data_IF_243889633521
#
_entry.id   IF_243889633521
#
_cell.length_a   1.000
_cell.length_b   1.000
_cell.length_c   1.000
_cell.angle_alpha   90.00
_cell.angle_beta   90.00
_cell.angle_gamma   90.00
#
_symmetry.space_group_name_H-M   'P 1'
#
loop_
_entity.id
_entity.type
_entity.pdbx_description
1 polymer ?
#
# COMPACT_ATOMS: atom_id res chain seq x y z
N UNK A 1 -5.40 16.69 -4.58
CA UNK A 1 -5.06 17.21 -3.28
C UNK A 1 -5.72 16.59 -2.20
N UNK A 2 -5.61 16.05 -1.09
CA UNK A 2 -6.16 15.36 0.10
C UNK A 2 -7.41 14.14 -0.41
N UNK A 3 -7.15 13.73 -1.44
CA UNK A 3 -7.45 12.85 -2.12
C UNK A 3 -7.85 11.17 -1.55
N UNK A 4 -8.91 10.54 -1.26
CA UNK A 4 -8.95 9.07 -1.11
C UNK A 4 -9.60 8.41 -1.68
N UNK A 5 -8.98 7.43 -2.11
CA UNK A 5 -9.52 6.27 -3.17
C UNK A 5 -9.71 4.76 -2.44
N UNK A 6 -11.08 4.17 -2.32
CA UNK A 6 -11.50 3.24 -1.67
C UNK A 6 -12.45 2.16 -2.89
N UNK A 7 -11.74 0.89 -2.84
CA UNK A 7 -13.13 -0.05 -2.81
C UNK A 7 -13.15 -0.56 -2.04
N UNK A 8 -14.88 -1.09 -2.45
CA UNK A 8 -15.82 -1.76 -1.51
C UNK A 8 -15.88 -2.81 -1.44
N UNK A 9 -15.15 -3.76 -2.19
CA UNK A 9 -14.99 -5.27 -2.33
C UNK A 9 -14.24 -5.66 -0.97
N UNK A 10 -14.49 -7.20 -0.86
CA UNK A 10 -14.48 -7.62 0.56
C UNK A 10 -13.31 -8.16 -0.07
N UNK A 11 -13.12 -8.52 -1.53
CA UNK A 11 -11.33 -8.51 -1.55
C UNK A 11 -10.53 -7.63 -2.43
N UNK A 12 -9.49 -7.29 -2.45
CA UNK A 12 -9.51 -6.16 -3.48
C UNK A 12 -9.29 -6.26 -4.85
N UNK A 13 -9.30 -7.17 -5.14
CA UNK A 13 -10.06 -7.73 -6.41
C UNK A 13 -11.14 -7.93 -7.18
N UNK A 14 -11.97 -7.63 -6.05
CA UNK A 14 -13.52 -7.18 -6.48
C UNK A 14 -13.67 -5.87 -7.23
N UNK A 15 -12.60 -4.85 -6.63
CA UNK A 15 -12.59 -3.59 -7.32
C UNK A 15 -11.97 -3.44 -8.14
N UNK A 16 -11.60 -3.12 -9.70
CA UNK A 16 -10.22 -2.76 -10.29
C UNK A 16 -10.81 -1.65 -11.39
N UNK A 17 -9.60 -0.89 -11.51
CA UNK A 17 -9.02 0.52 -12.45
C UNK A 17 -8.61 -0.03 -13.18
N UNK A 18 -8.26 0.87 -14.38
CA UNK A 18 -7.16 0.49 -15.71
C UNK A 18 -5.84 1.03 -14.77
N UNK A 19 -5.86 2.32 -14.20
CA UNK A 19 -4.82 3.27 -13.97
C UNK A 19 -5.13 4.03 -13.40
N UNK A 20 -3.77 3.98 -12.24
CA UNK A 20 -3.48 5.07 -11.08
C UNK A 20 -2.40 5.93 -11.17
N UNK A 21 -2.53 6.83 -11.75
CA UNK A 21 -1.76 8.20 -11.84
C UNK A 21 -1.56 9.20 -10.93
N UNK A 22 -0.45 9.26 -10.16
CA UNK A 22 -0.26 10.23 -9.26
C UNK A 22 1.23 10.91 -9.85
N UNK A 23 0.85 12.11 -10.79
CA UNK A 23 2.38 12.36 -11.15
C UNK A 23 2.38 14.28 -9.94
N UNK A 24 3.67 14.14 -9.84
CA UNK A 24 3.50 16.13 -9.39
C UNK A 24 4.19 17.16 -10.66
N UNK A 25 3.90 17.16 -12.40
CA UNK A 25 4.13 17.45 -13.08
C UNK A 25 4.08 19.14 -12.58
N UNK A 26 2.70 19.42 -12.06
CA UNK A 26 2.84 20.55 -12.09
C UNK A 26 3.67 21.28 -10.65
N UNK A 27 4.17 20.76 -10.23
CA UNK A 27 5.39 21.33 -9.53
C UNK A 27 6.90 20.85 -9.70
N UNK A 28 7.34 21.08 -10.96
CA UNK A 28 8.58 20.09 -11.43
C UNK A 28 8.76 18.86 -11.03
N UNK A 29 8.12 18.13 -11.07
CA UNK A 29 8.19 17.14 -10.50
C UNK A 29 8.68 16.96 -9.20
N UNK A 30 8.50 17.29 -8.35
CA UNK A 30 8.60 17.38 -6.84
C UNK A 30 7.47 17.26 -6.23
N UNK A 31 7.27 15.51 -5.47
CA UNK A 31 6.10 15.00 -5.16
C UNK A 31 5.86 15.40 -3.58
N UNK A 32 6.96 16.34 -3.36
CA UNK A 32 7.22 16.43 -1.40
C UNK A 32 5.87 17.45 -1.01
N UNK A 33 5.21 18.36 -2.53
CA UNK A 33 4.02 19.13 -2.24
C UNK A 33 2.47 18.46 -2.34
N UNK A 34 2.91 16.97 -2.87
CA UNK A 34 1.58 15.92 -3.25
C UNK A 34 0.90 15.30 -2.53
N UNK A 35 -0.29 15.67 -1.82
CA UNK A 35 -0.43 14.78 -0.25
C UNK A 35 -1.69 14.50 -0.90
N UNK A 36 -2.30 13.20 -0.52
CA UNK A 36 -2.92 12.52 -0.67
C UNK A 36 -3.49 12.07 0.58
N UNK A 37 -4.23 11.32 0.23
CA UNK A 37 -5.37 10.58 2.01
C UNK A 37 -4.62 8.97 2.04
N UNK A 38 -5.01 8.47 1.38
CA UNK A 38 -5.00 7.18 1.10
C UNK A 38 -5.59 6.77 -0.62
N UNK A 39 -5.15 5.67 -1.15
CA UNK A 39 -5.78 4.20 -1.76
C UNK A 39 -5.38 3.01 -1.11
N UNK A 40 -6.88 2.40 -1.30
CA UNK A 40 -7.43 1.36 -0.53
C UNK A 40 -8.37 0.56 -1.16
N UNK A 41 -7.61 -0.97 -1.34
CA UNK A 41 -8.70 -2.44 -1.49
C UNK A 41 -8.89 -2.10 -2.82
N UNK A 42 -8.21 -2.08 -3.76
CA UNK A 42 -8.82 -2.06 -4.92
C UNK A 42 -7.71 -2.83 -6.18
N UNK A 43 -8.06 -3.54 -6.80
CA UNK A 43 -6.72 -3.42 -8.29
C UNK A 43 -6.64 -2.30 -8.88
N UNK A 44 -5.38 -2.23 -9.88
CA UNK A 44 -4.58 -1.77 -10.92
C UNK A 44 -4.34 -2.42 -12.33
N UNK A 45 -4.39 -2.41 -13.16
CA UNK A 45 -4.40 -3.08 -14.42
C UNK A 45 -2.79 -2.62 -14.55
N UNK A 46 -2.96 -0.99 -14.97
CA UNK A 46 -1.64 -1.21 -15.90
C UNK A 46 -0.68 -0.55 -14.63
N UNK A 47 0.61 -0.50 -15.50
CA UNK A 47 2.25 0.07 -14.79
C UNK A 47 0.65 1.69 -14.20
N UNK A 48 1.26 1.62 -12.42
CA UNK A 48 1.07 2.52 -11.36
C UNK A 48 1.88 3.53 -11.09
N UNK A 49 1.97 5.03 -11.47
CA UNK A 49 2.75 6.03 -10.87
C UNK A 49 2.15 6.61 -9.67
N UNK A 50 2.67 6.45 -7.92
CA UNK A 50 2.22 7.16 -7.10
C UNK A 50 2.77 8.32 -6.33
N UNK A 51 3.51 9.61 -7.18
CA UNK A 51 4.09 10.22 -6.63
C UNK A 51 3.59 11.33 -5.74
N UNK A 52 3.59 10.68 -4.27
CA UNK A 52 2.91 11.06 -3.33
C UNK A 52 4.11 11.42 -1.77
N UNK A 53 3.86 12.10 -1.00
CA UNK A 53 4.96 12.30 0.60
C UNK A 53 4.12 12.75 1.58
N UNK A 54 4.68 12.74 2.02
CA UNK A 54 4.65 12.64 3.61
C UNK A 54 3.34 11.69 4.40
N UNK A 55 4.00 10.19 4.39
CA UNK A 55 3.19 8.60 5.11
C UNK A 55 1.82 8.84 4.20
N UNK A 56 1.84 9.36 3.02
CA UNK A 56 0.65 9.03 2.06
C UNK A 56 0.58 7.60 2.02
N UNK A 57 -0.81 6.91 2.27
CA UNK A 57 -0.65 5.29 2.64
C UNK A 57 -1.31 4.49 1.26
N UNK A 58 -0.65 3.60 1.22
CA UNK A 58 -1.58 2.47 0.25
C UNK A 58 -1.62 1.24 0.84
N UNK A 59 -2.75 0.68 0.88
CA UNK A 59 -2.96 -0.29 1.95
C UNK A 59 -4.61 -1.53 0.75
N UNK A 60 -3.50 -2.42 1.18
CA UNK A 60 -4.51 -3.78 0.71
C UNK A 60 -4.51 -3.79 -1.08
N UNK A 61 -3.78 -2.93 -2.03
CA UNK A 61 -3.97 -2.62 -3.24
C UNK A 61 -3.14 -4.17 -3.78
N UNK A 62 -3.76 -4.45 -4.74
CA UNK A 62 -3.89 -5.38 -6.26
C UNK A 62 -2.74 -4.49 -6.97
N UNK A 63 -1.48 -4.29 -7.45
CA UNK A 63 -0.96 -3.96 -8.63
C UNK A 63 -0.53 -5.05 -9.70
N UNK A 64 -1.50 -5.39 -11.10
CA UNK A 64 -0.87 -6.39 -11.93
C UNK A 64 -0.14 -5.86 -12.71
N UNK A 65 0.71 -4.67 -12.71
CA UNK A 65 2.28 -4.40 -13.32
C UNK A 65 2.68 -4.03 -11.96
N UNK A 66 4.10 -2.89 -12.04
CA UNK A 66 4.75 -2.42 -11.70
C UNK A 66 4.13 -1.47 -11.16
N UNK A 67 4.47 -0.17 -9.93
CA UNK A 67 4.86 0.62 -9.29
C UNK A 67 5.94 1.68 -9.19
N UNK A 68 5.74 2.69 -9.50
CA UNK A 68 6.89 3.69 -9.18
C UNK A 68 6.28 4.87 -8.06
N UNK A 69 7.16 5.09 -7.22
CA UNK A 69 6.48 5.82 -5.82
C UNK A 69 7.38 7.39 -5.98
N UNK A 70 7.73 7.78 -7.27
CA UNK A 70 8.47 8.89 -7.49
C UNK A 70 7.88 9.33 -8.72
N UNK A 71 8.25 10.58 -9.04
CA UNK A 71 7.82 11.44 -10.33
C UNK A 71 9.41 11.14 -10.91
N UNK A 72 9.90 10.69 -11.72
CA UNK A 72 11.45 11.01 -12.44
C UNK A 72 12.37 11.05 -11.32
N UNK A 73 13.25 12.04 -11.67
CA UNK A 73 14.11 12.37 -10.74
C UNK A 73 13.80 13.48 -9.57
N UNK A 74 12.62 13.65 -9.51
CA UNK A 74 11.92 15.26 -8.09
C UNK A 74 11.50 14.52 -7.16
N UNK A 75 11.84 15.21 -6.63
CA UNK A 75 11.84 15.27 -4.88
C UNK A 75 11.02 14.22 -4.37
N UNK A 76 10.89 13.20 -3.37
CA UNK A 76 10.09 13.07 -2.62
C UNK A 76 10.75 12.34 -1.11
N UNK A 77 9.64 12.49 0.08
CA UNK A 77 10.03 12.69 1.43
C UNK A 77 9.80 11.19 2.00
N UNK A 78 8.93 10.30 1.72
CA UNK A 78 8.41 9.44 2.76
C UNK A 78 6.70 8.96 2.23
N UNK A 79 6.33 7.60 2.19
CA UNK A 79 5.22 7.13 2.56
C UNK A 79 5.12 5.94 3.21
N UNK A 80 3.61 4.91 3.08
CA UNK A 80 4.01 3.88 3.24
C UNK A 80 2.72 2.72 2.82
N UNK A 81 3.33 1.73 2.85
CA UNK A 81 2.85 0.73 1.80
C UNK A 81 2.56 -0.50 2.55
N UNK A 82 1.60 -0.94 2.78
CA UNK A 82 1.36 -2.21 3.76
C UNK A 82 -0.04 -3.37 3.31
N UNK A 83 0.30 -4.41 2.93
CA UNK A 83 -0.62 -5.92 2.13
C UNK A 83 -0.98 -5.36 1.19
N UNK A 84 -0.34 -5.19 0.46
CA UNK A 84 -0.32 -4.89 -1.04
C UNK A 84 0.25 -5.82 -1.91
N UNK A 85 -0.29 -6.37 -2.91
CA UNK A 85 1.08 -7.30 -4.04
C UNK A 85 1.33 -6.18 -5.18
N UNK A 86 2.17 -6.86 -5.84
CA UNK A 86 2.80 -6.51 -6.93
C UNK A 86 3.18 -7.33 -7.72
N UNK A 87 2.92 -7.14 -8.78
CA UNK A 87 2.74 -8.55 -9.54
C UNK A 87 4.66 -8.33 -10.52
N UNK A 88 5.02 -7.14 -10.73
CA UNK A 88 6.30 -7.06 -10.99
C UNK A 88 7.42 -5.88 -10.29
N UNK A 89 7.21 -4.74 -10.54
CA UNK A 89 8.57 -4.24 -9.70
C UNK A 89 7.66 -3.18 -8.79
N UNK A 90 8.55 -3.07 -7.54
CA UNK A 90 8.25 -1.85 -6.40
C UNK A 90 9.52 -0.75 -6.86
N UNK A 91 9.75 0.30 -7.62
CA UNK A 91 10.52 1.23 -7.25
C UNK A 91 10.18 2.13 -6.62
N UNK A 92 11.14 2.70 -5.62
CA UNK A 92 10.70 3.60 -4.45
C UNK A 92 11.39 4.77 -4.95
N UNK A 93 12.52 4.69 -6.58
CA UNK A 93 12.66 6.49 -7.06
C UNK A 93 13.38 6.92 -6.00
N UNK A 94 13.12 8.01 -5.80
CA UNK A 94 14.13 9.47 -5.51
C UNK A 94 13.37 9.59 -4.04
N UNK A 95 12.38 8.57 -3.54
CA UNK A 95 11.88 8.71 -2.20
C UNK A 95 13.31 8.29 -0.86
N UNK A 96 13.20 9.50 0.14
CA UNK A 96 14.29 9.73 1.02
C UNK A 96 13.82 8.35 2.13
N UNK A 97 12.51 8.13 2.81
CA UNK A 97 12.34 7.17 3.69
C UNK A 97 10.92 6.57 3.32
N UNK A 98 10.90 5.25 3.60
CA UNK A 98 9.76 4.80 3.03
C UNK A 98 9.46 3.39 3.84
N UNK A 99 7.74 2.96 4.59
CA UNK A 99 7.71 1.80 5.12
C UNK A 99 7.11 1.19 4.35
N UNK A 100 7.49 -0.15 4.26
CA UNK A 100 6.64 -1.13 3.38
C UNK A 100 6.43 -2.30 4.31
N UNK A 101 5.31 -2.98 5.00
CA UNK A 101 4.87 -4.01 5.51
C UNK A 101 3.59 -4.74 5.04
N UNK A 102 4.21 -6.24 5.21
CA UNK A 102 3.83 -7.59 4.64
C UNK A 102 2.97 -7.12 3.19
N UNK A 103 3.99 -6.47 2.55
CA UNK A 103 3.75 -6.85 0.96
C UNK A 103 4.36 -8.22 0.21
N UNK A 104 3.75 -7.93 -0.91
CA UNK A 104 4.45 -9.01 -1.98
C UNK A 104 5.15 -8.41 -3.26
N UNK A 105 5.99 -8.71 -3.92
CA UNK A 105 6.53 -8.49 -5.19
C UNK A 105 7.40 -9.34 -5.93
N UNK A 106 7.15 -8.94 -6.64
CA UNK A 106 8.51 -9.55 -7.86
C UNK A 106 10.00 -9.16 -8.06
N UNK A 107 9.93 -7.97 -7.42
CA UNK A 107 11.82 -7.45 -6.79
C UNK A 107 10.91 -6.17 -6.54
N UNK A 108 12.16 -5.49 -5.63
CA UNK A 108 12.76 -3.94 -5.35
C UNK A 108 13.53 -3.36 -5.95
N UNK A 109 13.45 -2.03 -6.01
CA UNK A 109 15.00 -0.83 -6.54
C UNK A 109 14.77 0.23 -5.96
N UNK A 110 15.88 0.93 -6.17
CA UNK A 110 15.90 1.99 -5.78
C UNK A 110 15.84 1.92 -4.04
N UNK A 111 16.27 3.54 -3.17
CA UNK A 111 16.15 3.87 -2.21
C UNK A 111 17.34 4.76 -2.00
N UNK A 112 16.94 6.64 -0.90
CA UNK A 112 18.06 7.22 -0.75
C UNK A 112 18.24 7.43 0.11
N UNK A 113 17.65 6.97 1.26
CA UNK A 113 18.27 7.44 2.88
C UNK A 113 17.58 5.82 3.46
N UNK A 114 16.34 5.47 3.92
CA UNK A 114 16.17 4.61 4.33
C UNK A 114 14.58 4.13 4.32
N UNK A 115 14.76 2.44 3.59
CA UNK A 115 13.41 1.69 3.61
C UNK A 115 13.60 0.86 4.04
N UNK A 116 12.44 0.85 5.43
CA UNK A 116 12.09 -0.45 6.17
C UNK A 116 11.32 -1.24 5.46
N UNK A 117 11.64 -2.61 5.53
CA UNK A 117 10.68 -3.54 5.17
C UNK A 117 10.34 -4.38 6.54
N UNK A 118 9.08 -4.55 7.03
CA UNK A 118 8.68 -5.73 7.95
C UNK A 118 7.79 -6.67 7.10
N UNK A 119 8.28 -7.87 7.40
CA UNK A 119 6.86 -9.12 7.18
C UNK A 119 7.20 -9.17 5.39
N UNK A 120 8.46 -8.68 4.58
CA UNK A 120 8.25 -8.82 2.97
C UNK A 120 9.27 -10.21 2.81
N UNK A 121 9.88 -10.48 1.83
CA UNK A 121 10.19 -11.73 1.43
C UNK A 121 11.92 -10.72 1.12
N UNK A 122 12.74 -11.18 2.08
CA UNK A 122 14.20 -10.47 1.76
C UNK A 122 14.79 -10.79 0.90
N UNK A 123 14.74 -11.83 -0.16
CA UNK A 123 15.02 -12.35 -1.21
C UNK A 123 14.98 -11.29 -2.21
N UNK A 124 13.46 -10.46 -3.07
CA UNK A 124 13.30 -10.17 -3.41
C UNK A 124 13.76 -8.28 -3.10
N UNK A 125 14.32 -7.96 -2.26
CA UNK A 125 15.01 -6.99 -1.60
C UNK A 125 16.83 -6.33 -2.08
N UNK A 126 16.84 -5.66 -2.55
CA UNK A 126 18.99 -5.62 -2.52
C UNK A 126 19.32 -6.06 -1.54
N UNK A 127 20.50 -6.44 -2.21
CA UNK A 127 21.92 -6.86 -0.96
C UNK A 127 21.94 -5.70 -0.39
N UNK A 128 22.47 -5.78 0.94
CA UNK A 128 23.08 -5.11 1.82
C UNK A 128 22.51 -4.80 3.08
N UNK A 129 22.73 -3.90 3.74
CA UNK A 129 21.67 -3.04 5.13
C UNK A 129 22.46 -2.21 5.50
N UNK A 130 21.58 -0.78 5.57
CA UNK A 130 21.51 0.31 6.57
C UNK A 130 22.58 0.02 8.03
N UNK A 131 23.86 1.07 7.86
CA UNK A 131 23.74 2.20 7.08
C UNK A 131 24.61 2.32 6.28
N UNK A 132 25.34 1.05 5.75
CA UNK A 132 25.74 1.17 4.01
C UNK A 132 24.85 1.37 3.33
N UNK A 133 23.84 0.51 2.57
CA UNK A 133 22.58 0.35 1.90
C UNK A 133 21.49 0.93 2.67
N UNK A 134 21.10 1.58 2.18
CA UNK A 134 19.38 2.62 2.59
C UNK A 134 18.08 1.40 2.91
N UNK A 135 18.61 -0.16 3.40
CA UNK A 135 18.02 -1.33 3.41
C UNK A 135 17.67 -1.09 4.95
N UNK A 136 16.62 -1.02 5.26
CA UNK A 136 16.15 -1.65 7.07
C UNK A 136 15.46 -3.06 6.94
N UNK A 137 15.59 -4.35 6.96
CA UNK A 137 14.68 -5.29 6.91
C UNK A 137 14.93 -6.66 8.40
N UNK A 138 13.18 -6.36 8.64
CA UNK A 138 12.59 -7.62 9.95
C UNK A 138 11.97 -8.04 8.73
N UNK A 139 12.14 -9.64 8.77
CA UNK A 139 11.66 -10.84 8.29
C UNK A 139 10.34 -11.18 8.88
N UNK A 140 9.83 -11.03 9.44
CA UNK A 140 8.19 -11.22 9.90
C UNK A 140 7.71 -10.14 10.41
N UNK A 141 6.19 -9.76 10.49
CA UNK A 141 5.89 -8.41 11.81
C UNK A 141 5.58 -9.48 13.11
N UNK A 142 5.90 -9.51 14.50
CA UNK A 142 5.59 -10.30 15.56
C UNK A 142 4.20 -10.14 15.64
N UNK A 143 3.24 -9.38 15.47
CA UNK A 143 1.88 -8.91 16.05
C UNK A 143 1.56 -8.04 15.36
N UNK A 144 0.10 -8.08 13.97
CA UNK A 144 -0.66 -7.01 13.48
C UNK A 144 -1.69 -7.82 13.14
N UNK A 145 -2.85 -6.57 13.44
CA UNK A 145 -4.32 -6.69 12.86
C UNK A 145 -4.09 -5.44 11.93
N UNK A 146 -4.64 -5.66 10.39
CA UNK A 146 -4.74 -4.75 9.48
C UNK A 146 -6.01 -3.88 9.58
N UNK A 147 -5.85 -2.50 9.43
CA UNK A 147 -6.40 -1.33 9.42
C UNK A 147 -8.18 -2.08 9.34
N UNK A 148 -9.22 -2.30 9.76
CA UNK A 148 -10.55 -2.07 9.24
C UNK A 148 -11.02 -1.33 8.28
N UNK A 149 -11.72 -1.79 7.13
CA UNK A 149 -11.98 -0.82 6.03
C UNK A 149 -13.60 -1.33 5.51
N UNK A 150 -14.10 -0.06 4.37
CA UNK A 150 -15.41 -0.68 3.85
C UNK A 150 -15.45 -1.35 3.35
N UNK A 151 -17.30 -2.07 2.91
CA UNK A 151 -17.67 -3.23 2.35
C UNK A 151 -18.43 -2.75 2.06
N UNK A 152 -19.00 -3.47 0.69
CA UNK A 152 -19.97 -3.35 -0.09
C UNK A 152 -20.12 -5.12 -0.03
N UNK A 153 -21.09 -6.06 0.55
CA UNK A 153 -21.30 -7.13 0.58
C UNK A 153 -22.80 -7.50 -0.24
N UNK A 154 -23.04 -8.63 -1.45
CA UNK A 154 -24.43 -8.49 -1.70
C UNK A 154 -25.68 -8.96 -1.07
N UNK A 155 -25.18 -9.46 -0.25
CA UNK A 155 -25.95 -10.39 0.74
C UNK A 155 -26.37 -9.44 2.12
N UNK A 156 -25.03 -8.84 2.07
CA UNK A 156 -25.41 -8.42 3.77
C UNK A 156 -25.06 -6.46 3.79
N UNK A 157 -25.24 -6.04 2.34
CA UNK A 157 -25.11 -4.93 2.02
C UNK A 157 -23.39 -3.90 2.85
N UNK A 158 -23.62 -2.30 3.09
CA UNK A 158 -22.58 -2.33 3.18
C UNK A 158 -22.33 -2.35 4.80
N UNK A 159 -20.71 -2.67 4.77
CA UNK A 159 -20.28 -3.26 6.49
C UNK A 159 -18.82 -2.72 6.30
N UNK A 160 -18.10 -2.84 7.75
CA UNK A 160 -16.83 -2.88 7.77
C UNK A 160 -16.40 -4.42 7.89
N UNK A 161 -15.27 -4.71 7.37
CA UNK A 161 -14.40 -5.95 7.60
C UNK A 161 -13.69 -5.69 9.04
N UNK A 162 -13.00 -6.34 9.67
CA UNK A 162 -12.45 -6.13 10.84
C UNK A 162 -11.39 -7.25 10.53
N UNK A 163 -9.82 -7.46 10.23
CA UNK A 163 -9.28 -8.42 9.89
C UNK A 163 -8.91 -8.91 11.52
N UNK A 164 -8.52 -10.39 10.84
CA UNK A 164 -8.05 -10.76 11.90
C UNK A 164 -6.53 -10.63 12.78
N UNK A 165 -6.19 -11.27 13.81
CA UNK A 165 -4.98 -10.87 14.20
C UNK A 165 -3.53 -11.76 13.77
N UNK A 166 -3.07 -11.18 13.28
CA UNK A 166 -1.62 -12.17 12.51
C UNK A 166 -0.61 -12.09 13.42
N UNK A 167 0.33 -12.79 13.95
CA UNK A 167 1.67 -13.27 14.60
C UNK A 167 2.17 -14.04 13.44
N UNK A 168 3.96 -13.42 13.99
CA UNK A 168 5.04 -13.55 13.39
C UNK A 168 4.69 -14.07 11.77
N UNK A 169 4.15 -12.82 10.95
CA UNK A 169 3.45 -12.58 9.45
C UNK A 169 4.62 -12.35 8.71
N UNK A 170 4.39 -13.06 7.41
CA UNK A 170 5.03 -11.75 6.54
C UNK A 170 3.85 -12.02 5.39
N UNK A 171 4.07 -11.24 4.17
CA UNK A 171 3.54 -11.09 3.04
C UNK A 171 1.85 -10.40 3.64
N UNK A 172 1.35 -10.82 2.23
CA UNK A 172 -0.49 -10.32 2.04
C UNK A 172 -1.25 -11.19 3.36
N UNK A 173 -2.21 -10.77 3.51
CA UNK A 173 -3.19 -11.07 4.44
C UNK A 173 -4.27 -11.75 3.63
N UNK A 174 -4.42 -11.50 2.47
CA UNK A 174 -5.38 -11.90 1.47
C UNK A 174 -5.56 -12.95 0.77
N UNK A 175 -4.15 -13.37 0.18
CA UNK A 175 -4.12 -14.12 -0.84
C UNK A 175 -4.90 -15.50 -0.51
N UNK A 176 -5.06 -16.21 0.64
CA UNK A 176 -5.88 -16.98 0.42
C UNK A 176 -7.63 -17.09 1.29
N UNK A 177 -7.56 -15.30 0.28
CA UNK A 177 -9.58 -15.63 1.22
C UNK A 177 -8.72 -14.49 2.07
N UNK A 178 -10.43 -13.74 2.68
CA UNK A 178 -10.06 -13.04 4.10
C UNK A 178 -10.48 -13.60 4.96
N UNK A 179 -9.72 -13.13 5.79
CA UNK A 179 -9.83 -13.59 7.78
C UNK A 179 -10.44 -12.53 8.36
N UNK A 180 -11.41 -12.02 8.70
CA UNK A 180 -12.27 -11.53 9.36
C UNK A 180 -13.17 -11.70 9.96
N UNK A 181 -14.08 -10.19 10.80
CA UNK A 181 -15.51 -10.30 10.80
C UNK A 181 -16.04 -9.31 10.18
N UNK A 182 -17.18 -9.72 9.15
CA UNK A 182 -17.81 -8.59 8.90
C UNK A 182 -18.88 -7.57 9.61
N UNK A 183 -18.88 -6.83 10.39
CA UNK A 183 -19.70 -5.76 10.71
C UNK A 183 -20.44 -4.82 9.81
N UNK A 184 -22.38 -5.56 9.87
CA UNK A 184 -22.67 -4.28 9.44
C UNK A 184 -23.23 -3.20 9.66
N UNK A 185 -22.95 -2.17 8.72
CA UNK A 185 -23.41 -0.76 9.29
C UNK A 185 -24.47 -0.07 10.09
N UNK A 186 -25.41 -0.89 10.08
CA UNK A 186 -26.52 -0.41 11.30
C UNK A 186 -26.38 -0.88 12.67
N UNK A 187 -25.10 -1.41 12.44
CA UNK A 187 -24.46 -1.40 13.97
C UNK A 187 -24.01 -0.12 14.63
N UNK A 188 -23.38 0.73 13.11
CA UNK A 188 -22.91 1.73 13.72
C UNK A 188 -23.55 3.12 13.56
N UNK A 189 -23.53 4.54 14.15
CA UNK A 189 -23.82 5.60 14.42
C UNK A 189 -23.11 6.06 13.46
N UNK A 190 -24.02 6.31 12.10
CA UNK A 190 -23.37 7.20 11.20
C UNK A 190 -23.70 8.38 11.22
N UNK A 191 -22.36 9.73 11.71
CA UNK A 191 -22.55 11.19 11.87
C UNK A 191 -23.47 11.80 10.55
N UNK A 192 -23.97 12.44 10.36
CA UNK A 192 -24.84 13.31 9.24
C UNK A 192 -23.50 14.67 9.25
N UNK A 193 -23.25 14.53 7.71
CA UNK A 193 -22.00 15.37 7.08
C UNK A 193 -22.69 17.09 7.04
#
# INVERSE_FOLDING_TARGET
>A
FYTQVLGLGILPTDTNINKLWVNADWMFHNATCNFWRSAENFSVNDYCMWANSQAVSLRRVNFNDGIVLSDGEGWSSGGFMADCKVEKMVSSGSQQQYLFRNNNWGYFENGVWNMVFAGVNVDTIPTGGWPYEPYTKEETVPKIQEKPYLVYDEDNGYGVMVPEKRTECQGISWENGVKGTFYSLNMFYVADA
#
